data_IF_559014325871
#
_entry.id   IF_559014325871
#
_cell.length_a   1.000
_cell.length_b   1.000
_cell.length_c   1.000
_cell.angle_alpha   90.00
_cell.angle_beta   90.00
_cell.angle_gamma   90.00
#
_symmetry.space_group_name_H-M   'P 1'
#
loop_
_entity.id
_entity.type
_entity.pdbx_description
1 polymer ?
#
# COMPACT_ATOMS: atom_id res chain seq x y z
N UNK A 1 -6.47 20.98 -23.19
CA UNK A 1 -5.30 19.82 -23.21
C UNK A 1 -6.00 18.88 -22.03
N UNK A 2 -6.96 17.85 -22.19
CA UNK A 2 -7.53 17.31 -21.30
C UNK A 2 -6.53 15.94 -20.87
N UNK A 3 -5.53 15.64 -19.65
CA UNK A 3 -4.80 15.02 -19.65
C UNK A 3 -5.89 13.44 -19.33
N UNK A 4 -6.06 12.39 -19.59
CA UNK A 4 -6.95 11.65 -19.27
C UNK A 4 -6.38 10.62 -18.19
N UNK A 5 -7.04 10.48 -16.93
CA UNK A 5 -6.66 9.66 -16.37
C UNK A 5 -6.80 7.99 -16.41
N UNK A 6 -5.31 7.53 -16.59
CA UNK A 6 -4.75 5.53 -16.79
C UNK A 6 -6.18 5.47 -16.31
N UNK A 7 -7.04 4.29 -16.30
CA UNK A 7 -7.90 3.36 -15.39
C UNK A 7 -6.83 2.49 -15.71
N UNK A 8 -7.45 1.75 -13.87
CA UNK A 8 -6.58 0.50 -13.71
C UNK A 8 -7.54 -0.31 -14.73
N UNK A 9 -6.92 -0.82 -15.52
CA UNK A 9 -6.98 -2.09 -16.39
C UNK A 9 -7.30 -3.16 -15.85
N UNK A 10 -8.05 -3.87 -15.59
CA UNK A 10 -8.33 -5.33 -14.63
C UNK A 10 -7.56 -6.67 -15.60
N UNK A 11 -7.68 -7.30 -14.89
CA UNK A 11 -6.63 -8.84 -15.06
C UNK A 11 -6.93 -9.07 -16.36
N UNK A 12 -9.12 -9.44 -16.42
CA UNK A 12 -9.69 -9.30 -17.50
C UNK A 12 -8.94 -8.77 -19.14
N UNK A 13 -9.40 -7.56 -19.12
CA UNK A 13 -8.80 -6.42 -19.89
C UNK A 13 -7.33 -6.59 -20.59
N UNK A 14 -6.60 -6.82 -19.63
CA UNK A 14 -5.38 -6.89 -19.74
C UNK A 14 -5.23 -8.57 -20.89
N UNK A 15 -5.95 -9.56 -20.49
CA UNK A 15 -5.85 -10.64 -21.13
C UNK A 15 -7.24 -10.43 -22.56
N UNK A 16 -7.92 -9.57 -22.65
CA UNK A 16 -9.05 -9.20 -23.80
C UNK A 16 -7.94 -8.63 -24.85
N UNK A 17 -6.85 -7.49 -24.23
CA UNK A 17 -6.18 -6.42 -25.47
C UNK A 17 -4.58 -7.23 -25.80
N UNK A 18 -4.97 -8.57 -24.75
CA UNK A 18 -3.24 -8.92 -24.90
C UNK A 18 -3.24 -9.79 -26.34
N UNK A 19 -5.11 -10.47 -26.27
CA UNK A 19 -5.27 -11.45 -27.41
C UNK A 19 -4.91 -10.70 -28.41
N UNK A 20 -5.49 -9.44 -29.11
CA UNK A 20 -5.23 -8.40 -30.05
C UNK A 20 -4.20 -7.94 -30.60
N UNK A 21 -3.16 -7.72 -29.37
CA UNK A 21 -1.41 -7.18 -29.47
C UNK A 21 -0.31 -8.02 -29.94
N UNK A 22 -0.73 -9.53 -29.72
CA UNK A 22 0.39 -10.37 -30.01
C UNK A 22 0.11 -10.54 -31.73
N UNK A 23 0.78 -10.30 -32.60
CA UNK A 23 1.34 -10.72 -33.79
C UNK A 23 1.35 -11.88 -33.97
N UNK A 24 1.42 -12.09 -35.22
CA UNK A 24 1.70 -13.14 -36.00
C UNK A 24 2.90 -14.18 -36.35
N UNK A 25 3.90 -12.98 -36.43
CA UNK A 25 5.56 -12.90 -36.05
C UNK A 25 5.36 -11.99 -35.23
N UNK A 26 6.94 -12.25 -34.68
CA UNK A 26 7.45 -11.58 -33.33
C UNK A 26 8.55 -11.20 -34.08
N UNK A 27 9.45 -10.51 -33.85
CA UNK A 27 11.03 -10.36 -34.88
C UNK A 27 11.62 -10.20 -33.15
N UNK A 28 12.88 -11.02 -32.89
CA UNK A 28 14.00 -11.26 -31.82
C UNK A 28 14.79 -10.84 -32.07
N UNK A 29 15.78 -10.10 -31.82
CA UNK A 29 17.33 -10.60 -31.95
C UNK A 29 18.76 -11.44 -31.80
N UNK A 30 18.05 -12.35 -30.73
CA UNK A 30 18.28 -13.76 -30.82
C UNK A 30 17.02 -14.63 -30.38
N UNK A 31 16.84 -15.95 -31.12
CA UNK A 31 15.94 -16.68 -30.40
C UNK A 31 16.29 -17.28 -28.77
N UNK A 32 15.39 -17.63 -27.98
CA UNK A 32 15.63 -17.11 -26.63
C UNK A 32 15.92 -18.95 -26.58
N UNK A 33 16.69 -19.73 -25.49
CA UNK A 33 17.02 -20.83 -25.42
C UNK A 33 15.91 -21.63 -25.30
N UNK A 34 14.84 -21.61 -24.58
CA UNK A 34 13.53 -22.27 -24.68
C UNK A 34 12.50 -21.26 -25.52
N UNK A 35 12.67 -21.45 -27.18
CA UNK A 35 12.00 -20.85 -28.28
C UNK A 35 10.59 -21.20 -27.76
N UNK A 36 10.36 -22.39 -27.67
CA UNK A 36 9.28 -23.41 -28.05
C UNK A 36 8.30 -23.32 -26.48
N UNK A 37 8.64 -23.11 -25.62
CA UNK A 37 7.91 -22.58 -24.19
C UNK A 37 7.10 -20.99 -24.76
N UNK A 38 8.31 -20.09 -25.30
CA UNK A 38 7.90 -18.99 -25.80
C UNK A 38 7.06 -18.56 -26.81
N UNK A 39 7.12 -19.37 -28.05
CA UNK A 39 5.88 -19.72 -28.37
C UNK A 39 4.70 -20.25 -28.48
N UNK A 40 4.90 -20.99 -27.24
CA UNK A 40 3.10 -22.06 -26.88
C UNK A 40 2.70 -21.01 -25.70
N UNK A 41 3.71 -20.05 -25.23
CA UNK A 41 3.03 -18.74 -24.53
C UNK A 41 2.28 -17.82 -25.43
N UNK A 42 2.76 -17.35 -26.32
CA UNK A 42 2.44 -16.13 -27.12
C UNK A 42 1.41 -16.95 -27.89
N UNK A 43 1.06 -17.65 -28.60
CA UNK A 43 0.44 -18.56 -28.92
C UNK A 43 -0.81 -18.97 -28.44
N UNK A 44 -0.85 -19.05 -27.57
CA UNK A 44 -1.80 -18.78 -26.03
C UNK A 44 -2.37 -17.64 -25.75
N UNK A 45 -1.73 -16.64 -25.90
CA UNK A 45 -2.57 -15.45 -25.53
C UNK A 45 -2.84 -14.70 -26.60
N UNK A 46 -2.47 -14.94 -27.98
CA UNK A 46 -3.14 -14.76 -29.13
C UNK A 46 -4.44 -15.40 -29.82
N UNK A 47 -4.47 -16.68 -29.51
CA UNK A 47 -5.63 -17.55 -29.64
C UNK A 47 -5.36 -18.21 -30.73
N UNK A 48 -3.97 -18.49 -31.80
CA UNK A 48 -3.62 -19.13 -32.82
C UNK A 48 -1.98 -18.80 -32.57
N UNK A 49 -1.33 -19.34 -33.80
CA UNK A 49 -0.04 -19.33 -34.05
C UNK A 49 0.84 -18.24 -34.29
N UNK A 50 1.85 -18.50 -33.20
CA UNK A 50 3.28 -17.34 -33.23
C UNK A 50 4.37 -17.76 -33.78
N UNK A 51 4.95 -17.15 -34.97
CA UNK A 51 6.55 -17.30 -35.38
C UNK A 51 6.89 -16.49 -34.44
N UNK A 52 8.57 -17.24 -33.87
CA UNK A 52 9.40 -16.24 -33.38
C UNK A 52 10.43 -16.27 -34.69
N UNK A 53 11.10 -14.90 -34.87
CA UNK A 53 12.07 -14.71 -35.67
C UNK A 53 13.08 -13.70 -35.86
N UNK A 54 14.17 -14.44 -36.21
CA UNK A 54 15.23 -13.63 -36.23
C UNK A 54 15.82 -13.45 -37.48
N UNK A 55 15.48 -11.67 -38.06
CA UNK A 55 15.67 -10.68 -39.16
C UNK A 55 16.90 -11.05 -39.74
N UNK A 56 17.59 -11.52 -40.69
CA UNK A 56 18.93 -11.58 -41.65
C UNK A 56 19.22 -10.33 -42.48
N UNK A 57 17.90 -10.51 -43.20
CA UNK A 57 18.25 -9.53 -44.12
C UNK A 57 16.77 -8.33 -44.59
N UNK A 58 16.93 -7.94 -45.25
CA UNK A 58 15.93 -6.70 -46.27
C UNK A 58 15.08 -5.80 -44.58
N UNK A 59 14.43 -5.04 -45.36
CA UNK A 59 13.41 -4.52 -44.33
C UNK A 59 12.95 -4.68 -42.43
N UNK A 60 13.29 -6.25 -42.69
CA UNK A 60 12.93 -6.59 -41.35
C UNK A 60 14.35 -6.30 -40.35
N UNK A 61 15.66 -7.25 -41.28
CA UNK A 61 16.42 -6.64 -40.38
C UNK A 61 16.85 -5.25 -40.13
N UNK A 62 16.63 -4.14 -40.94
CA UNK A 62 16.73 -2.71 -40.55
C UNK A 62 15.50 -2.43 -39.77
N UNK A 63 14.12 -2.52 -39.56
CA UNK A 63 13.69 -2.78 -38.19
C UNK A 63 14.41 -3.04 -37.13
N UNK A 64 14.67 -4.09 -36.96
CA UNK A 64 15.54 -4.96 -35.46
C UNK A 64 16.58 -3.76 -35.71
N UNK A 65 17.29 -3.22 -36.48
CA UNK A 65 18.38 -2.64 -36.02
C UNK A 65 17.94 -1.55 -35.53
N UNK A 66 16.88 -0.61 -36.21
CA UNK A 66 16.05 0.67 -35.65
C UNK A 66 15.93 0.18 -33.51
N UNK A 67 14.93 -0.84 -33.79
CA UNK A 67 14.15 -1.44 -32.51
C UNK A 67 15.81 -1.48 -31.32
N UNK A 68 16.75 -2.19 -31.70
CA UNK A 68 17.79 -1.80 -30.78
C UNK A 68 18.20 -1.19 -30.79
N UNK A 69 18.73 -0.23 -31.66
CA UNK A 69 19.55 1.45 -30.86
C UNK A 69 18.23 2.02 -30.11
N UNK A 70 17.15 2.06 -30.01
CA UNK A 70 16.56 2.59 -29.08
C UNK A 70 16.07 1.78 -28.01
N UNK A 71 16.11 0.70 -27.62
CA UNK A 71 16.57 -0.12 -26.55
C UNK A 71 17.81 0.04 -26.02
N UNK A 72 18.67 0.35 -26.84
CA UNK A 72 19.92 0.46 -26.39
C UNK A 72 20.09 2.66 -25.88
N UNK A 73 19.25 2.96 -26.23
CA UNK A 73 19.23 4.57 -26.03
C UNK A 73 18.50 4.33 -25.01
N UNK A 74 16.94 4.06 -24.78
CA UNK A 74 16.13 3.40 -23.68
C UNK A 74 17.04 3.19 -22.71
N UNK A 75 17.80 2.24 -22.21
CA UNK A 75 18.92 1.81 -21.34
C UNK A 75 19.75 2.47 -20.33
N UNK A 76 20.19 3.35 -21.51
CA UNK A 76 21.36 3.90 -21.18
C UNK A 76 20.83 5.40 -20.75
N UNK A 77 19.50 6.41 -20.67
CA UNK A 77 18.45 6.88 -20.03
C UNK A 77 18.27 6.41 -18.89
N UNK A 78 17.76 4.84 -18.86
CA UNK A 78 17.11 4.41 -18.08
C UNK A 78 18.11 4.27 -16.66
N UNK A 79 19.85 3.75 -17.21
CA UNK A 79 20.62 3.81 -16.80
C UNK A 79 21.31 5.18 -15.50
N UNK A 80 21.15 6.14 -16.36
CA UNK A 80 21.69 7.87 -16.19
C UNK A 80 20.72 8.16 -14.81
N UNK A 81 19.84 8.02 -15.31
CA UNK A 81 18.38 8.33 -14.00
C UNK A 81 18.75 7.68 -13.14
N UNK A 82 18.82 6.51 -13.02
CA UNK A 82 19.01 5.60 -11.94
C UNK A 82 20.27 6.26 -10.82
N UNK A 83 21.16 6.44 -12.16
CA UNK A 83 22.70 6.55 -10.96
C UNK A 83 22.27 7.69 -10.45
N UNK A 84 21.81 9.16 -11.33
CA UNK A 84 21.54 10.56 -10.39
C UNK A 84 20.34 10.45 -9.50
N UNK A 85 19.50 9.93 -9.43
CA UNK A 85 18.15 9.36 -8.35
C UNK A 85 19.21 8.62 -7.11
N UNK A 86 20.23 7.70 -7.22
CA UNK A 86 21.31 7.20 -5.96
C UNK A 86 21.81 8.18 -5.33
N UNK A 87 22.96 9.37 -6.25
CA UNK A 87 23.16 10.35 -5.34
C UNK A 87 22.62 11.30 -5.20
N UNK A 88 21.43 11.54 -5.43
CA UNK A 88 20.64 13.04 -4.89
C UNK A 88 19.97 12.33 -3.61
N UNK A 89 19.78 10.39 -3.29
CA UNK A 89 19.10 10.04 -2.29
C UNK A 89 20.68 10.35 -0.94
N UNK A 90 21.49 10.02 -1.51
CA UNK A 90 22.86 9.98 -0.41
C UNK A 90 23.50 11.40 -0.14
N UNK A 91 22.87 12.01 -1.13
CA UNK A 91 23.15 13.87 -0.82
C UNK A 91 22.24 14.05 0.11
N UNK A 92 20.77 13.55 0.06
CA UNK A 92 19.65 14.23 1.49
C UNK A 92 19.97 13.57 2.23
N UNK A 93 20.34 12.45 2.55
CA UNK A 93 20.67 11.69 3.56
C UNK A 93 21.69 12.20 4.38
N UNK A 94 22.80 12.78 4.01
CA UNK A 94 24.20 13.50 4.31
C UNK A 94 23.71 14.36 5.10
N UNK A 95 22.63 15.52 4.02
CA UNK A 95 22.64 16.73 4.35
C UNK A 95 21.66 16.96 6.02
N UNK A 96 20.76 15.89 5.89
CA UNK A 96 19.66 15.30 6.27
C UNK A 96 20.58 14.96 8.26
N UNK A 97 21.66 14.79 7.94
CA UNK A 97 22.34 13.88 9.25
C UNK A 97 23.36 15.49 9.94
N UNK A 98 24.10 15.97 9.17
CA UNK A 98 24.39 16.99 9.14
C UNK A 98 23.42 18.01 9.61
N UNK A 99 22.02 18.62 9.53
CA UNK A 99 21.36 19.21 9.98
C UNK A 99 20.62 19.24 11.18
N UNK A 100 20.38 17.48 11.49
CA UNK A 100 20.22 16.96 13.26
C UNK A 100 21.47 16.79 13.93
N UNK A 101 22.51 16.45 13.33
CA UNK A 101 23.35 16.66 13.83
C UNK A 101 23.69 14.79 14.58
N UNK A 102 23.25 14.11 13.33
CA UNK A 102 23.35 12.51 13.59
C UNK A 102 24.32 12.06 13.66
N UNK A 103 24.90 11.32 14.25
CA UNK A 103 26.77 10.59 14.14
C UNK A 103 26.61 10.15 12.60
N UNK A 104 25.85 9.53 11.82
CA UNK A 104 25.88 8.83 10.43
C UNK A 104 24.37 9.44 9.69
N UNK A 105 24.71 9.13 8.31
CA UNK A 105 23.11 9.20 7.58
C UNK A 105 22.40 8.13 8.19
N UNK A 106 21.18 8.32 7.96
CA UNK A 106 19.96 7.49 8.36
C UNK A 106 19.36 6.62 7.35
N UNK A 107 19.90 5.96 7.21
CA UNK A 107 19.74 5.14 5.86
C UNK A 107 18.39 4.21 6.03
N UNK A 108 17.91 3.71 7.23
CA UNK A 108 16.54 3.55 7.48
C UNK A 108 15.96 4.71 8.22
N UNK A 109 14.52 5.23 7.59
CA UNK A 109 13.57 6.50 8.05
C UNK A 109 12.56 5.55 8.37
N UNK A 110 11.91 5.62 9.71
CA UNK A 110 10.31 4.93 9.55
C UNK A 110 9.68 6.61 9.74
N UNK A 111 8.66 6.61 9.28
CA UNK A 111 7.89 8.13 9.68
C UNK A 111 6.29 7.33 9.87
N UNK A 112 5.93 8.16 11.30
CA UNK A 112 4.37 7.42 11.90
C UNK A 112 3.36 8.99 11.89
N UNK A 113 2.29 8.79 11.05
CA UNK A 113 1.11 8.94 10.88
C UNK A 113 -0.36 8.54 11.92
N UNK A 114 -0.69 9.08 12.93
CA UNK A 114 -1.95 9.44 13.19
C UNK A 114 -3.42 9.62 12.68
N UNK A 115 -4.37 8.79 12.21
CA UNK A 115 -5.50 9.15 11.53
C UNK A 115 -6.26 9.20 11.98
N UNK A 116 -7.35 9.75 11.99
CA UNK A 116 -8.83 9.28 12.47
C UNK A 116 -10.00 8.73 11.80
N UNK A 117 -10.37 8.07 11.90
CA UNK A 117 -11.19 7.06 11.16
C UNK A 117 -13.22 7.87 11.72
N UNK A 118 -13.76 8.61 11.07
CA UNK A 118 -15.32 9.20 11.05
C UNK A 118 -15.62 8.29 11.92
N UNK A 119 -16.30 7.67 13.05
CA UNK A 119 -16.95 7.09 13.93
C UNK A 119 -16.27 5.85 14.67
N UNK A 120 -14.96 5.07 14.17
CA UNK A 120 -14.37 4.47 15.02
C UNK A 120 -13.13 4.52 15.29
N UNK A 121 -11.89 3.84 15.90
CA UNK A 121 -11.00 3.63 16.24
C UNK A 121 -9.75 4.38 15.81
N UNK A 122 -8.99 5.06 16.37
CA UNK A 122 -7.72 5.43 15.11
C UNK A 122 -6.71 4.68 14.67
N UNK A 123 -6.15 4.96 14.16
CA UNK A 123 -5.10 4.30 13.16
C UNK A 123 -3.59 4.69 12.68
N UNK A 124 -2.44 4.06 13.59
CA UNK A 124 -1.63 4.51 13.14
C UNK A 124 -0.82 4.02 12.07
N UNK A 125 -0.13 4.79 11.37
CA UNK A 125 0.31 4.45 10.17
C UNK A 125 1.74 4.32 10.31
N UNK A 126 2.69 3.69 9.26
CA UNK A 126 4.20 3.79 9.73
C UNK A 126 4.67 3.37 8.42
N UNK A 127 4.91 4.46 7.54
CA UNK A 127 5.96 4.08 6.10
C UNK A 127 7.70 4.15 6.67
N UNK A 128 7.97 3.78 5.42
CA UNK A 128 9.58 3.00 5.93
C UNK A 128 10.42 3.45 4.94
N UNK A 129 11.13 4.62 4.57
CA UNK A 129 12.25 4.10 3.63
C UNK A 129 13.56 4.19 4.07
N UNK A 130 14.59 3.13 2.68
CA UNK A 130 15.07 2.75 3.03
C UNK A 130 16.31 3.54 1.69
N UNK A 131 17.94 3.86 2.01
CA UNK A 131 18.31 4.15 1.00
C UNK A 131 17.67 5.42 0.29
N UNK A 132 16.86 6.34 1.20
CA UNK A 132 15.93 7.66 0.84
C UNK A 132 15.00 7.22 -0.45
N UNK A 133 14.87 5.77 -0.33
CA UNK A 133 13.52 5.36 -1.32
C UNK A 133 12.50 4.55 -0.50
N UNK A 134 11.31 4.84 -1.09
CA UNK A 134 10.38 3.82 -0.42
C UNK A 134 9.76 2.49 0.18
N UNK A 135 10.04 2.17 0.76
CA UNK A 135 10.00 0.49 1.00
C UNK A 135 8.78 -0.09 1.57
N UNK A 136 7.81 -0.53 0.73
CA UNK A 136 6.73 -0.47 0.90
C UNK A 136 6.29 -1.70 1.21
N UNK A 137 7.38 -2.99 1.14
CA UNK A 137 6.90 -4.04 2.13
C UNK A 137 6.84 -4.01 3.62
N UNK A 138 7.62 -3.23 4.34
CA UNK A 138 7.70 -2.42 5.40
C UNK A 138 6.57 -1.47 6.03
N UNK A 139 5.91 -1.08 5.02
CA UNK A 139 5.14 0.07 5.51
C UNK A 139 3.77 -1.08 6.45
N UNK A 140 3.54 -0.94 7.89
CA UNK A 140 2.33 -0.96 8.68
C UNK A 140 1.63 -0.38 9.23
N UNK A 141 -0.05 -1.27 10.01
CA UNK A 141 -0.76 -0.01 10.36
C UNK A 141 -1.13 -0.57 11.95
N UNK A 142 -1.19 0.36 12.76
CA UNK A 142 -1.50 -0.30 13.93
C UNK A 142 -2.74 0.19 14.67
N UNK A 143 -3.75 -0.54 14.93
CA UNK A 143 -5.41 -0.21 15.44
C UNK A 143 -5.15 0.77 16.73
N UNK A 144 -5.25 1.75 16.85
CA UNK A 144 -5.28 2.38 18.57
C UNK A 144 -6.37 1.99 19.00
N UNK A 145 -5.94 1.14 20.62
CA UNK A 145 -7.14 0.76 20.87
C UNK A 145 -7.42 1.67 22.51
N UNK A 146 -6.48 2.50 22.69
CA UNK A 146 -6.63 3.26 23.97
C UNK A 146 -6.49 2.51 25.40
N UNK A 147 -6.42 2.91 26.59
CA UNK A 147 -6.73 2.06 27.75
C UNK A 147 -7.46 1.48 27.99
N UNK A 148 -8.79 1.80 27.51
CA UNK A 148 -10.48 1.44 28.18
C UNK A 148 -10.72 0.41 26.20
N UNK A 149 -9.90 0.30 25.08
CA UNK A 149 -10.67 -0.44 24.29
C UNK A 149 -11.53 0.48 23.34
N UNK A 150 -11.39 1.79 23.74
CA UNK A 150 -12.61 2.44 22.56
C UNK A 150 -11.66 3.50 22.05
N UNK A 151 -10.61 3.60 21.97
CA UNK A 151 -9.20 4.22 21.24
C UNK A 151 -8.69 5.23 22.08
N UNK A 152 -7.58 6.12 21.96
CA UNK A 152 -6.85 7.12 22.55
C UNK A 152 -7.84 8.30 22.68
N UNK A 153 -7.51 9.11 23.92
CA UNK A 153 -7.97 10.21 23.88
C UNK A 153 -7.67 11.34 22.80
N UNK A 154 -6.23 11.20 22.67
CA UNK A 154 -5.87 12.56 21.34
C UNK A 154 -4.78 11.60 20.43
N UNK A 155 -3.71 12.68 19.82
CA UNK A 155 -3.22 12.19 19.06
C UNK A 155 -1.91 11.63 19.75
N UNK A 156 -1.69 12.31 20.68
CA UNK A 156 0.00 12.24 20.97
C UNK A 156 -0.19 10.86 22.15
N UNK A 157 -1.29 10.31 22.59
CA UNK A 157 -1.36 9.03 23.24
C UNK A 157 -1.50 8.20 22.35
N UNK A 158 -2.21 8.44 21.18
CA UNK A 158 -1.77 7.44 20.11
C UNK A 158 -0.92 7.21 19.64
N UNK A 159 -0.05 8.48 19.38
CA UNK A 159 1.21 8.03 18.32
C UNK A 159 2.62 6.91 20.43
N UNK A 160 2.01 7.79 21.34
CA UNK A 160 2.88 6.65 22.23
C UNK A 160 2.65 5.44 22.35
N UNK A 161 0.79 4.88 22.42
CA UNK A 161 0.72 3.32 22.05
C UNK A 161 1.74 2.77 20.54
N UNK A 162 1.14 3.14 19.28
CA UNK A 162 2.08 2.58 18.36
C UNK A 162 3.69 2.77 18.60
N UNK A 163 4.68 3.88 18.91
CA UNK A 163 5.37 3.85 19.13
C UNK A 163 5.62 2.47 19.96
N UNK A 164 5.46 2.42 21.37
CA UNK A 164 5.49 1.50 22.32
C UNK A 164 5.31 0.09 21.79
N UNK A 165 4.00 0.04 21.06
CA UNK A 165 4.11 -1.32 20.40
C UNK A 165 4.93 -2.27 18.95
N UNK A 166 5.69 -0.82 18.70
CA UNK A 166 6.66 -1.27 17.51
C UNK A 166 8.13 -1.40 18.50
N UNK A 167 8.41 -0.49 19.08
CA UNK A 167 9.36 -0.78 20.10
C UNK A 167 9.31 -1.86 21.04
N UNK A 168 8.58 -2.15 21.37
CA UNK A 168 8.54 -3.40 22.33
C UNK A 168 8.69 -4.61 21.39
N UNK A 169 8.19 -4.64 20.25
CA UNK A 169 8.63 -6.06 19.50
C UNK A 169 9.96 -5.74 18.92
N UNK A 170 10.46 -4.45 18.64
CA UNK A 170 12.09 -5.00 18.31
C UNK A 170 13.00 -5.30 19.34
N UNK A 171 12.70 -5.02 20.78
CA UNK A 171 13.26 -5.29 21.84
C UNK A 171 13.25 -7.01 21.82
N UNK A 172 12.36 -7.37 21.31
CA UNK A 172 11.84 -9.09 21.05
C UNK A 172 12.49 -9.66 20.07
N UNK A 173 12.30 -9.02 19.33
CA UNK A 173 13.20 -9.36 17.85
C UNK A 173 14.63 -9.56 18.35
N UNK A 174 15.31 -8.80 19.29
CA UNK A 174 16.70 -8.47 19.04
C UNK A 174 16.65 -9.11 20.82
N UNK A 175 16.27 -10.02 21.63
CA UNK A 175 16.85 -10.93 22.79
C UNK A 175 16.96 -9.59 23.59
N UNK A 176 16.47 -8.39 23.61
CA UNK A 176 16.28 -7.30 24.48
C UNK A 176 15.26 -7.33 25.45
N UNK A 177 14.15 -8.03 25.19
CA UNK A 177 12.84 -7.90 25.75
C UNK A 177 12.72 -8.27 27.40
N UNK A 178 12.33 -7.39 28.49
CA UNK A 178 12.18 -7.72 29.68
C UNK A 178 11.39 -8.91 29.58
N UNK A 179 11.07 -10.29 30.10
CA UNK A 179 10.01 -11.14 30.62
C UNK A 179 9.11 -10.46 31.29
N UNK A 180 8.32 -10.28 30.44
CA UNK A 180 6.79 -10.12 31.01
C UNK A 180 5.64 -10.33 29.89
N UNK A 181 5.02 -11.54 30.41
CA UNK A 181 3.55 -11.27 29.84
C UNK A 181 3.06 -11.29 28.29
N UNK A 182 3.09 -12.18 27.37
CA UNK A 182 2.74 -12.56 25.99
C UNK A 182 1.51 -11.90 26.28
N UNK A 183 0.88 -11.35 26.02
CA UNK A 183 -0.46 -10.89 25.34
C UNK A 183 -0.11 -11.47 23.98
N UNK A 184 -1.58 -12.48 23.42
CA UNK A 184 -1.97 -12.70 22.22
C UNK A 184 -1.98 -11.70 21.39
N UNK A 185 -1.20 -11.12 20.52
CA UNK A 185 -1.47 -9.86 19.42
C UNK A 185 -2.57 -10.30 18.73
N UNK A 186 -3.94 -9.73 18.65
CA UNK A 186 -5.07 -9.88 17.79
C UNK A 186 -4.55 -9.90 16.40
N UNK A 187 -5.09 -10.83 16.30
CA UNK A 187 -4.84 -11.83 14.55
C UNK A 187 -5.84 -10.90 13.89
N UNK A 188 -5.38 -10.00 12.84
CA UNK A 188 -5.80 -9.41 11.55
C UNK A 188 -5.15 -10.25 10.45
N UNK A 189 -6.21 -11.00 10.09
CA UNK A 189 -6.37 -11.26 8.69
C UNK A 189 -4.99 -11.87 7.75
N UNK A 190 -5.37 -13.42 7.47
CA UNK A 190 -4.46 -13.96 6.66
C UNK A 190 -3.79 -15.41 6.94
N UNK A 191 -4.33 -16.20 6.63
CA UNK A 191 -3.77 -17.44 6.55
C UNK A 191 -3.64 -18.51 7.75
N UNK A 192 -4.46 -19.24 7.62
CA UNK A 192 -4.33 -20.68 8.65
C UNK A 192 -2.81 -21.18 8.65
N UNK A 193 -1.95 -21.51 9.61
CA UNK A 193 -0.22 -21.84 9.53
C UNK A 193 -0.72 -22.95 11.12
N UNK A 194 -0.78 -24.16 11.14
CA UNK A 194 -0.81 -24.79 12.19
C UNK A 194 0.10 -24.62 13.53
N UNK A 195 -0.68 -24.69 14.48
CA UNK A 195 -0.04 -24.41 16.12
C UNK A 195 1.39 -25.10 16.16
N UNK A 196 2.10 -24.55 16.34
CA UNK A 196 3.72 -25.38 16.83
C UNK A 196 4.21 -24.74 17.82
N UNK A 197 3.93 -25.91 18.83
CA UNK A 197 5.29 -25.35 20.37
C UNK A 197 5.89 -24.35 19.98
N UNK A 198 6.02 -23.24 20.18
CA UNK A 198 7.02 -22.48 20.47
C UNK A 198 8.50 -22.66 21.13
N UNK A 199 9.42 -23.24 20.85
CA UNK A 199 10.75 -23.31 21.51
C UNK A 199 11.21 -21.98 22.28
N UNK A 200 11.54 -22.02 23.15
CA UNK A 200 12.45 -20.12 23.06
C UNK A 200 13.67 -20.20 23.01
N UNK A 201 14.02 -20.33 21.61
CA UNK A 201 15.47 -20.04 20.80
C UNK A 201 15.48 -19.99 19.57
N UNK A 202 15.11 -18.49 19.60
CA UNK A 202 16.03 -17.40 18.03
C UNK A 202 15.92 -16.37 18.33
N UNK A 203 16.12 -15.45 19.14
CA UNK A 203 17.15 -14.16 19.21
C UNK A 203 18.18 -13.84 17.94
N UNK A 204 17.42 -13.02 16.71
CA UNK A 204 18.57 -12.64 16.26
C UNK A 204 17.47 -12.14 14.98
N UNK A 205 18.18 -11.12 14.09
CA UNK A 205 17.47 -10.71 13.23
C UNK A 205 16.85 -11.51 11.86
N UNK A 206 17.49 -12.68 11.56
CA UNK A 206 16.77 -13.36 10.65
C UNK A 206 15.68 -14.31 11.36
N UNK A 207 14.92 -14.89 10.84
CA UNK A 207 13.98 -16.10 11.11
C UNK A 207 14.57 -17.07 11.11
N UNK A 208 14.90 -18.07 11.79
CA UNK A 208 15.74 -19.46 11.55
C UNK A 208 15.02 -20.68 10.92
N UNK A 209 13.10 -20.51 10.57
CA UNK A 209 12.71 -21.52 10.25
C UNK A 209 12.27 -20.80 8.58
N UNK A 210 12.50 -19.69 8.32
CA UNK A 210 12.59 -19.20 6.60
C UNK A 210 13.71 -18.45 6.38
N UNK A 211 14.58 -18.19 6.88
CA UNK A 211 15.80 -17.75 6.55
C UNK A 211 15.88 -16.38 6.07
N UNK A 212 14.58 -15.94 6.21
CA UNK A 212 14.79 -14.07 5.95
C UNK A 212 14.57 -13.26 7.25
N UNK A 213 15.01 -12.23 6.99
CA UNK A 213 14.87 -11.16 7.75
C UNK A 213 13.75 -10.82 8.70
N UNK A 214 14.05 -10.76 10.18
CA UNK A 214 12.62 -10.38 11.14
C UNK A 214 11.86 -8.80 10.55
N UNK A 215 10.26 -8.80 10.30
CA UNK A 215 10.35 -7.29 10.08
C UNK A 215 10.49 -6.40 10.43
N UNK A 216 10.93 -6.28 11.98
CA UNK A 216 10.98 -5.11 12.76
C UNK A 216 12.68 -5.70 13.90
N UNK A 217 13.26 -6.61 13.29
CA UNK A 217 14.55 -7.01 13.78
C UNK A 217 15.20 -5.43 13.36
N UNK A 218 15.18 -4.59 12.34
CA UNK A 218 16.08 -3.56 12.33
C UNK A 218 15.87 -2.07 13.04
N UNK A 219 16.85 -1.35 13.77
CA UNK A 219 16.35 0.14 14.34
C UNK A 219 16.38 0.62 13.18
N UNK A 220 15.35 1.51 13.44
CA UNK A 220 15.44 3.25 12.41
C UNK A 220 16.48 3.53 12.66
N UNK A 221 17.36 4.25 11.66
CA UNK A 221 18.62 5.36 12.03
C UNK A 221 17.82 7.06 12.22
N UNK A 222 16.62 7.10 12.15
CA UNK A 222 15.86 8.04 12.30
C UNK A 222 14.06 7.82 12.21
N UNK A 223 13.56 8.34 13.57
CA UNK A 223 12.32 8.29 13.62
C UNK A 223 11.83 9.76 12.90
N UNK A 224 10.74 9.30 12.41
CA UNK A 224 9.94 11.08 12.31
C UNK A 224 8.56 10.82 12.58
N UNK A 225 7.46 12.00 13.54
CA UNK A 225 6.42 11.52 13.14
C UNK A 225 5.62 13.13 12.44
N UNK A 226 4.59 12.18 11.62
CA UNK A 226 3.54 13.30 11.32
C UNK A 226 3.20 14.50 12.61
N UNK A 227 3.79 15.49 12.68
CA UNK A 227 3.36 16.31 13.94
C UNK A 227 4.35 17.06 14.05
N UNK A 228 3.53 17.96 15.81
CA UNK A 228 4.36 19.07 16.53
C UNK A 228 5.16 18.55 17.58
N UNK A 229 5.79 19.78 18.27
CA UNK A 229 6.40 19.10 19.55
C UNK A 229 5.22 18.35 20.66
N UNK A 230 4.43 18.77 20.78
CA UNK A 230 3.23 17.67 21.32
C UNK A 230 3.39 16.40 21.16
N UNK A 231 3.06 15.71 19.92
CA UNK A 231 3.55 14.48 19.22
C UNK A 231 5.22 14.13 19.31
N UNK A 232 6.08 14.76 19.13
CA UNK A 232 7.69 14.19 19.33
C UNK A 232 7.87 14.39 20.69
N UNK A 233 7.18 14.63 21.75
CA UNK A 233 7.10 14.69 22.98
C UNK A 233 6.76 13.00 23.66
N UNK A 234 5.52 12.88 23.21
CA UNK A 234 4.91 11.75 23.36
C UNK A 234 5.89 10.83 22.60
N UNK A 235 6.22 11.00 21.69
CA UNK A 235 6.99 10.22 21.05
C UNK A 235 8.32 9.45 21.60
N UNK A 236 8.78 10.77 21.94
CA UNK A 236 10.29 10.68 23.07
C UNK A 236 10.16 9.71 24.18
N UNK A 237 9.07 10.33 25.07
CA UNK A 237 8.67 9.89 26.52
C UNK A 237 8.42 8.17 26.24
N UNK A 238 7.93 7.69 24.91
CA UNK A 238 7.50 6.84 25.01
C UNK A 238 9.33 5.57 24.39
N UNK A 239 9.76 5.90 24.01
CA UNK A 239 11.06 5.23 23.46
C UNK A 239 12.31 5.55 25.02
N UNK A 240 12.29 6.66 25.59
CA UNK A 240 12.48 6.57 26.44
C UNK A 240 12.00 5.35 27.88
N UNK A 241 11.02 5.15 27.68
CA UNK A 241 10.07 4.20 28.69
C UNK A 241 10.93 3.10 28.15
N UNK A 242 11.35 2.74 27.06
CA UNK A 242 11.53 1.76 26.68
C UNK A 242 13.30 1.31 26.66
N UNK A 243 14.16 2.31 27.14
CA UNK A 243 15.59 2.72 27.07
C UNK A 243 15.83 2.33 25.61
N UNK A 244 15.46 3.04 24.37
CA UNK A 244 15.45 3.06 23.22
C UNK A 244 16.13 4.22 22.48
N UNK A 245 17.38 4.25 22.48
CA UNK A 245 18.22 5.46 21.72
C UNK A 245 17.84 5.62 20.42
N UNK A 246 17.18 6.12 19.71
CA UNK A 246 16.66 6.50 18.14
C UNK A 246 16.73 8.12 17.79
N UNK A 247 17.00 8.37 17.22
CA UNK A 247 17.16 9.95 16.99
C UNK A 247 15.75 10.38 16.25
N UNK A 248 15.15 11.14 16.69
CA UNK A 248 13.61 11.22 16.86
C UNK A 248 13.39 12.88 16.37
N UNK A 249 12.50 13.10 15.28
CA UNK A 249 12.48 14.35 15.04
C UNK A 249 10.63 14.73 14.53
N UNK A 250 9.76 15.52 14.86
CA UNK A 250 8.95 15.81 14.18
C UNK A 250 8.60 16.87 13.07
N UNK A 251 7.67 16.40 12.10
CA UNK A 251 7.57 17.23 10.55
C UNK A 251 6.98 17.91 10.91
N UNK A 252 5.92 19.09 11.55
CA UNK A 252 5.18 20.38 11.07
C UNK A 252 4.18 20.47 10.33
N UNK A 253 3.57 20.51 9.90
CA UNK A 253 2.31 20.59 8.83
C UNK A 253 2.12 22.16 8.04
N UNK A 254 2.57 23.42 8.82
CA UNK A 254 3.01 24.52 8.79
C UNK A 254 4.28 25.13 8.50
N UNK A 255 4.70 25.43 7.75
CA UNK A 255 6.00 26.04 7.57
C UNK A 255 7.00 25.25 7.14
N UNK A 256 7.09 23.58 7.34
CA UNK A 256 7.86 22.53 7.35
C UNK A 256 8.93 22.37 8.02
N UNK A 257 8.41 22.85 9.61
CA UNK A 257 9.37 23.11 10.65
C UNK A 257 9.77 21.35 11.40
N UNK A 258 11.69 21.32 11.12
CA UNK A 258 11.35 20.17 11.85
C UNK A 258 11.73 20.49 13.11
N UNK A 259 11.16 19.61 13.90
CA UNK A 259 11.16 19.19 15.22
C UNK A 259 12.12 18.63 15.92
N UNK A 260 13.11 18.78 17.00
CA UNK A 260 13.87 17.84 17.94
C UNK A 260 13.00 18.08 19.45
N UNK A 261 13.35 16.69 19.76
CA UNK A 261 12.72 16.61 21.13
C UNK A 261 14.00 17.75 22.22
N UNK A 262 13.26 18.57 23.14
CA UNK A 262 14.43 19.33 23.78
C UNK A 262 14.49 20.68 23.08
N UNK A 263 14.59 20.65 22.13
CA UNK A 263 14.89 21.67 21.69
C UNK A 263 13.95 23.15 21.56
N UNK A 264 14.06 24.48 21.94
CA UNK A 264 13.24 25.35 21.98
C UNK A 264 12.26 26.03 20.78
N UNK A 265 13.52 25.63 19.85
CA UNK A 265 13.04 26.31 17.87
C UNK A 265 13.15 25.02 17.06
N UNK A 266 12.55 24.93 16.13
CA UNK A 266 12.54 24.20 15.10
C UNK A 266 13.78 24.10 14.47
N UNK A 267 14.44 23.13 13.64
CA UNK A 267 15.42 23.46 12.20
C UNK A 267 14.76 23.73 11.22
N UNK A 268 15.30 24.94 10.93
CA UNK A 268 14.71 25.38 9.53
C UNK A 268 15.70 25.09 8.60
N UNK A 269 15.81 24.06 7.64
CA UNK A 269 16.39 23.61 5.92
C UNK A 269 15.48 24.70 5.21
N UNK A 270 16.43 24.68 4.19
CA UNK A 270 16.70 25.62 3.03
C UNK A 270 15.34 25.19 2.02
N UNK A 271 14.82 25.58 1.36
CA UNK A 271 13.30 25.42 0.74
C UNK A 271 13.74 24.44 -0.54
N UNK A 272 15.23 24.71 -1.30
CA UNK A 272 15.61 24.07 -2.03
C UNK A 272 16.30 23.10 -1.42
N UNK A 273 16.48 22.52 -0.53
CA UNK A 273 17.51 21.64 0.07
C UNK A 273 16.73 20.25 -0.12
N UNK A 274 18.09 19.20 -0.57
CA UNK A 274 17.58 17.64 -1.05
C UNK A 274 16.68 17.16 0.23
N UNK A 275 17.40 17.74 1.67
CA UNK A 275 16.95 16.88 2.66
C UNK A 275 15.48 17.25 3.48
N UNK A 276 15.23 18.68 2.93
CA UNK A 276 13.57 19.20 3.14
C UNK A 276 12.52 18.45 2.07
N UNK A 277 13.56 18.23 0.57
CA UNK A 277 12.62 17.15 -0.03
C UNK A 277 12.34 15.85 0.28
N UNK A 278 13.16 15.03 1.18
CA UNK A 278 12.60 13.54 1.45
C UNK A 278 12.23 13.74 2.46
N UNK A 279 12.08 14.99 3.44
CA UNK A 279 11.14 15.02 4.39
C UNK A 279 9.79 14.80 4.00
N UNK A 280 9.65 16.07 3.36
CA UNK A 280 8.28 16.35 2.00
C UNK A 280 7.63 14.50 1.53
N UNK A 281 8.67 14.37 0.82
CA UNK A 281 8.57 12.95 0.64
C UNK A 281 8.21 11.54 1.30
N UNK A 282 8.61 11.68 2.41
CA UNK A 282 7.80 10.76 3.72
C UNK A 282 7.19 11.00 4.03
N UNK A 283 6.59 12.24 4.33
CA UNK A 283 5.65 12.84 4.97
C UNK A 283 4.41 12.76 4.14
N UNK A 284 4.46 12.83 2.92
CA UNK A 284 3.04 12.47 1.85
C UNK A 284 2.96 11.20 1.34
N UNK A 285 3.69 10.49 1.51
CA UNK A 285 3.68 8.50 1.32
C UNK A 285 3.28 8.40 2.52
N UNK A 286 3.83 9.31 4.03
CA UNK A 286 2.82 8.16 5.20
C UNK A 286 1.48 8.85 4.84
N UNK A 287 0.90 10.22 4.64
CA UNK A 287 -0.05 11.13 4.37
C UNK A 287 -0.91 9.56 3.07
N UNK A 288 -0.47 10.06 2.28
CA UNK A 288 -1.20 8.78 1.26
C UNK A 288 -1.60 7.03 1.37
N UNK A 289 -0.43 6.73 2.30
CA UNK A 289 -0.57 5.39 3.07
C UNK A 289 -1.70 5.52 3.61
N UNK A 290 -2.23 6.19 4.51
CA UNK A 290 -3.48 6.65 5.59
C UNK A 290 -4.57 6.49 5.12
N UNK A 291 -4.51 7.81 3.72
CA UNK A 291 -5.91 8.11 2.94
C UNK A 291 -6.09 6.97 2.00
N UNK A 292 -5.24 5.81 1.50
CA UNK A 292 -5.74 4.60 0.81
C UNK A 292 -6.45 3.51 1.54
N UNK A 293 -5.45 4.02 3.41
CA UNK A 293 -6.75 2.73 3.91
C UNK A 293 -8.13 3.20 4.37
N UNK A 294 -8.30 4.32 4.45
CA UNK A 294 -9.17 5.09 4.76
C UNK A 294 -10.25 4.84 3.91
N UNK A 295 -9.85 4.91 2.36
CA UNK A 295 -10.53 5.09 1.44
C UNK A 295 -11.59 3.39 0.77
N UNK A 296 -10.07 2.49 1.43
CA UNK A 296 -10.92 1.46 1.59
C UNK A 296 -11.93 0.18 2.07
N UNK A 297 -11.54 1.36 3.60
CA UNK A 297 -12.52 1.26 4.99
C UNK A 297 -13.79 1.52 4.58
N UNK A 298 -13.88 3.03 4.14
CA UNK A 298 -15.17 3.05 3.61
C UNK A 298 -16.10 2.34 2.44
N UNK A 299 -15.26 2.26 1.79
CA UNK A 299 -15.55 1.57 0.30
C UNK A 299 -15.90 0.33 0.70
N UNK A 300 -15.02 -0.36 1.63
CA UNK A 300 -16.17 -1.98 2.70
C UNK A 300 -16.86 -1.18 3.28
N UNK A 301 -17.32 -0.43 3.65
CA UNK A 301 -18.36 -0.24 4.79
C UNK A 301 -19.73 0.30 4.42
N UNK A 302 -19.21 1.06 3.33
CA UNK A 302 -20.73 1.16 2.59
C UNK A 302 -21.14 0.15 1.70
N UNK A 303 -20.38 -1.03 1.13
CA UNK A 303 -20.29 -1.96 0.21
C UNK A 303 -20.84 -2.88 1.23
N UNK A 304 -20.94 -2.87 2.61
CA UNK A 304 -21.86 -4.15 3.43
C UNK A 304 -22.73 -3.55 4.06
N UNK A 305 -23.11 -1.97 3.68
CA UNK A 305 -24.29 -1.41 4.75
C UNK A 305 -25.25 -1.41 2.88
N UNK A 306 -24.58 -1.39 2.23
CA UNK A 306 -25.41 -1.16 1.12
C UNK A 306 -26.17 -2.68 0.59
N UNK A 307 -25.51 -3.72 1.21
CA UNK A 307 -26.05 -5.46 0.98
C UNK A 307 -26.74 -5.69 2.44
N UNK A 308 -26.38 -5.10 3.77
CA UNK A 308 -27.25 -5.22 5.16
C UNK A 308 -28.18 -5.52 4.95
N UNK A 309 -29.19 -4.33 4.03
CA UNK A 309 -30.50 -4.41 4.13
C UNK A 309 -31.36 -4.64 3.05
N UNK A 310 -30.45 -6.01 2.39
CA UNK A 310 -31.09 -7.11 1.54
C UNK A 310 -31.57 -8.22 2.19
N UNK A 311 -33.42 -8.32 2.01
CA UNK A 311 -33.82 -9.38 2.89
C UNK A 311 -33.27 -10.52 2.48
N UNK A 312 -33.12 -11.80 3.59
CA UNK A 312 -32.55 -13.19 2.70
C UNK A 312 -30.87 -13.09 2.69
N UNK A 313 -30.46 -12.20 2.76
CA UNK A 313 -28.48 -11.65 2.00
C UNK A 313 -27.86 -11.97 3.62
N UNK A 314 -27.79 -12.97 4.13
CA UNK A 314 -26.58 -13.31 5.51
C UNK A 314 -25.48 -13.12 4.97
N UNK A 315 -24.11 -12.90 6.34
CA UNK A 315 -22.90 -12.08 6.15
C UNK A 315 -22.13 -13.67 5.35
N UNK A 316 -22.59 -14.37 5.30
CA UNK A 316 -21.83 -16.18 4.36
C UNK A 316 -22.20 -15.72 2.87
N UNK A 317 -23.24 -14.86 2.54
CA UNK A 317 -23.54 -14.75 1.01
C UNK A 317 -23.15 -13.84 0.60
N UNK A 318 -23.24 -12.72 1.44
CA UNK A 318 -22.38 -10.90 0.65
C UNK A 318 -20.86 -11.44 0.97
N UNK A 319 -20.44 -12.24 1.65
CA UNK A 319 -18.81 -12.81 1.30
C UNK A 319 -18.75 -13.22 0.33
N UNK A 320 -19.44 -14.29 0.05
CA UNK A 320 -19.53 -14.99 -1.36
C UNK A 320 -19.59 -14.20 -2.86
N UNK A 321 -20.93 -13.40 -2.24
CA UNK A 321 -21.27 -12.39 -3.84
C UNK A 321 -19.72 -11.11 -3.88
N UNK A 322 -19.32 -10.47 -2.79
CA UNK A 322 -17.88 -9.65 -2.81
C UNK A 322 -16.72 -10.66 -3.41
N UNK A 323 -16.92 -12.14 -3.12
CA UNK A 323 -15.84 -12.08 -3.60
C UNK A 323 -15.88 -13.12 -4.75
N UNK A 324 -17.23 -13.16 -5.79
CA UNK A 324 -16.72 -13.70 -7.19
C UNK A 324 -16.99 -12.35 -7.96
N UNK A 325 -17.47 -11.21 -7.48
CA UNK A 325 -18.14 -9.75 -8.12
C UNK A 325 -16.95 -8.83 -7.85
N UNK A 326 -16.31 -8.85 -6.89
CA UNK A 326 -15.31 -7.62 -6.23
C UNK A 326 -15.78 -6.38 -5.83
N UNK A 327 -16.95 -5.88 -6.31
CA UNK A 327 -17.65 -4.90 -5.69
C UNK A 327 -19.10 -4.76 -6.01
N UNK A 328 -19.80 -3.99 -5.01
CA UNK A 328 -21.00 -3.72 -5.52
C UNK A 328 -21.29 -3.30 -7.19
N UNK A 329 -20.74 -2.35 -7.59
CA UNK A 329 -20.66 -1.52 -8.64
C UNK A 329 -21.06 -2.59 -9.68
N UNK A 330 -19.87 -3.82 -9.57
CA UNK A 330 -19.93 -4.87 -10.35
C UNK A 330 -21.46 -5.48 -10.33
N UNK A 331 -21.54 -5.85 -9.15
CA UNK A 331 -22.82 -6.90 -8.50
C UNK A 331 -24.15 -5.92 -9.36
N UNK A 332 -24.02 -4.72 -9.22
CA UNK A 332 -25.07 -4.32 -9.82
C UNK A 332 -25.29 -4.06 -11.55
N UNK A 333 -23.96 -4.01 -12.13
CA UNK A 333 -24.03 -4.25 -13.56
C UNK A 333 -24.34 -6.18 -13.72
N UNK A 334 -24.38 -6.84 -12.81
CA UNK A 334 -24.22 -8.51 -13.31
C UNK A 334 -25.73 -8.65 -13.94
N UNK A 335 -26.27 -9.45 -14.39
CA UNK A 335 -27.19 -10.42 -14.52
C UNK A 335 -27.89 -11.33 -13.02
N UNK A 336 -29.18 -11.52 -13.35
CA UNK A 336 -29.44 -12.16 -12.31
C UNK A 336 -29.05 -13.57 -12.35
N UNK A 337 -28.95 -14.30 -13.58
CA UNK A 337 -28.60 -15.57 -13.77
C UNK A 337 -27.23 -15.80 -13.32
N UNK A 338 -26.37 -14.92 -13.60
CA UNK A 338 -24.78 -15.00 -12.96
C UNK A 338 -24.64 -14.52 -11.53
N UNK A 339 -25.86 -13.88 -10.87
CA UNK A 339 -25.72 -13.72 -9.38
C UNK A 339 -26.49 -14.67 -8.88
N UNK A 340 -27.24 -15.84 -9.23
CA UNK A 340 -27.65 -17.11 -8.96
C UNK A 340 -26.67 -18.33 -9.02
N UNK A 341 -25.72 -18.29 -9.95
CA UNK A 341 -24.65 -18.56 -9.89
C UNK A 341 -23.47 -19.05 -8.72
N UNK A 342 -23.75 -18.16 -7.92
CA UNK A 342 -22.62 -18.13 -7.08
C UNK A 342 -23.71 -19.45 -5.74
N UNK A 343 -22.98 -20.06 -5.11
CA UNK A 343 -23.42 -20.86 -3.93
C UNK A 343 -24.33 -19.81 -3.29
N UNK A 344 -24.99 -20.57 -2.63
CA UNK A 344 -25.99 -20.53 -1.86
C UNK A 344 -26.92 -18.86 -2.08
N UNK A 345 -27.11 -18.95 -3.27
CA UNK A 345 -27.74 -18.06 -4.14
C UNK A 345 -29.22 -18.24 -5.13
N UNK A 346 -29.94 -18.57 -4.93
CA UNK A 346 -31.57 -18.76 -5.60
C UNK A 346 -31.34 -17.80 -6.47
N UNK A 347 -32.29 -17.97 -7.76
CA UNK A 347 -32.98 -17.42 -8.72
C UNK A 347 -33.72 -15.98 -7.54
N UNK A 348 -34.47 -16.28 -6.94
CA UNK A 348 -35.51 -15.30 -6.36
C UNK A 348 -34.69 -14.17 -5.52
N UNK A 349 -33.52 -14.46 -4.72
CA UNK A 349 -33.03 -14.24 -4.10
C UNK A 349 -31.69 -13.31 -4.83
N UNK A 350 -31.48 -13.41 -6.12
CA UNK A 350 -30.67 -12.96 -6.90
C UNK A 350 -31.30 -11.99 -7.54
N UNK A 351 -32.64 -11.59 -8.19
CA UNK A 351 -33.31 -11.30 -8.32
C UNK A 351 -34.01 -9.57 -6.93
N UNK A 352 -33.79 -9.96 -5.89
CA UNK A 352 -34.20 -9.10 -4.83
C UNK A 352 -33.00 -8.24 -4.30
N UNK A 353 -31.96 -9.01 -4.88
CA UNK A 353 -30.54 -8.21 -4.48
C UNK A 353 -30.10 -6.96 -5.56
N UNK A 354 -30.69 -7.82 -7.35
CA UNK A 354 -30.61 -6.68 -8.44
C UNK A 354 -31.93 -5.47 -8.28
N UNK A 355 -33.07 -5.50 -7.46
CA UNK A 355 -34.08 -5.14 -7.26
C UNK A 355 -33.38 -3.74 -6.09
N UNK A 356 -33.08 -4.59 -4.86
CA UNK A 356 -32.34 -3.41 -3.83
C UNK A 356 -31.31 -2.51 -4.19
N UNK A 357 -30.35 -3.12 -5.11
CA UNK A 357 -29.22 -2.09 -5.73
C UNK A 357 -29.48 -1.09 -6.63
N UNK A 358 -30.51 -1.73 -7.52
CA UNK A 358 -31.02 -0.81 -8.56
C UNK A 358 -32.65 -0.48 -8.32
N UNK A 359 -33.00 0.74 -7.38
CA UNK A 359 -34.38 1.32 -6.87
C UNK A 359 -34.40 1.71 -8.35
N UNK A 360 -35.83 1.25 -8.60
CA UNK A 360 -36.57 2.31 -9.76
C UNK A 360 -37.04 3.74 -9.45
N UNK A 361 -36.29 4.43 -9.86
CA UNK A 361 -36.87 6.07 -8.86
C UNK A 361 -38.28 6.04 -9.38
N UNK A 362 -39.02 5.97 -7.99
CA UNK A 362 -40.51 6.30 -7.95
C UNK A 362 -41.18 7.31 -8.52
N UNK A 363 -40.98 7.35 -10.08
CA UNK A 363 -41.68 8.63 -10.66
C UNK A 363 -43.58 9.29 -10.15
N UNK A 364 -43.68 9.52 -9.56
CA UNK A 364 -45.41 9.55 -9.35
C UNK A 364 -45.73 10.39 -10.89
N UNK A 365 -47.06 9.59 -10.93
CA UNK A 365 -47.85 9.35 -12.31
C UNK A 365 -47.88 11.17 -12.16
N UNK A 366 -47.53 12.01 -13.38
CA UNK A 366 -47.69 13.23 -13.76
C UNK A 366 -49.25 13.03 -13.88
N UNK A 367 -49.55 14.05 -12.74
CA UNK A 367 -51.25 14.98 -12.80
C UNK A 367 -51.12 15.83 -14.13
N UNK A 368 -51.60 14.83 -15.68
CA UNK A 368 -52.28 15.86 -16.43
C UNK A 368 -53.15 17.26 -16.39
N UNK A 369 -52.73 18.34 -16.15
CA UNK A 369 -53.20 19.50 -16.22
C UNK A 369 -53.85 20.46 -17.49
N UNK A 370 -55.22 19.73 -17.20
CA UNK A 370 -56.39 19.82 -18.14
C UNK A 370 -56.84 21.18 -17.26
N UNK A 371 -56.19 22.18 -17.82
CA UNK A 371 -57.14 23.66 -18.04
C UNK A 371 -56.66 24.40 -18.85
N UNK A 372 -57.12 23.76 -20.03
CA UNK A 372 -57.55 25.17 -21.08
C UNK A 372 -59.08 26.09 -20.51
N UNK A 373 -58.72 27.27 -20.58
CA UNK A 373 -59.22 28.35 -20.58
C UNK A 373 -58.50 29.57 -20.73
#
# INVERSE_FOLDING_TARGET
ARRGAAAATSVDDVAHTATTAVPREVLVPALPADAPAVRAWLAGLRGGGVELRVPVRGDKAALMGTVRKNAEEALRLHKTRRAGDLTRRSAALEELAGALDLPEAPLRIECYDISHTHGAHQVGSMVVFEDGAPRKSDYRRFTVHGRDGTGAVDDTAAMREVLTRRFKRLLAEQGAGPEQGAEPAGTDGGAAGTAGTASPAASGPIDPGTGRPRRFSYAPGLVVVDGGLPQVNAARTALDELGVDVPLIGLAKRLEEVWVPGEEFPVVLARTSPALHLLQHLRDESHRFAITHHRARRSAAMTRSALDDVPGLGPARQAALLKEFGSVKRLRAATAERIASVRGIGPTLAATILAHLNPVPDNPPGTADEHNR
#
